data_IF_458036022272
#
_entry.id   IF_458036022272
#
_cell.length_a   1.000
_cell.length_b   1.000
_cell.length_c   1.000
_cell.angle_alpha   90.00
_cell.angle_beta   90.00
_cell.angle_gamma   90.00
#
_symmetry.space_group_name_H-M   'P 1'
#
loop_
_entity.id
_entity.type
_entity.pdbx_description
1 polymer ?
#
# COMPACT_ATOMS: atom_id res chain seq x y z
N UNK A 1 43.57 -46.31 -31.60
CA UNK A 1 42.09 -46.32 -31.10
C UNK A 1 41.94 -44.93 -29.90
N UNK A 2 43.01 -44.89 -28.87
CA UNK A 2 42.67 -43.93 -27.66
C UNK A 2 42.82 -42.51 -27.68
N UNK A 3 43.54 -42.22 -29.03
CA UNK A 3 43.06 -40.56 -29.40
C UNK A 3 42.02 -40.18 -29.80
N UNK A 4 41.66 -41.30 -30.68
CA UNK A 4 40.57 -41.19 -30.87
C UNK A 4 39.02 -41.08 -29.55
N UNK A 5 39.32 -41.69 -29.07
CA UNK A 5 38.47 -41.99 -28.19
C UNK A 5 38.33 -40.88 -27.11
N UNK A 6 39.28 -40.19 -26.99
CA UNK A 6 40.00 -38.80 -26.09
C UNK A 6 39.39 -37.64 -27.09
N UNK A 7 39.41 -37.42 -27.84
CA UNK A 7 38.56 -36.87 -28.79
C UNK A 7 37.10 -36.44 -29.01
N UNK A 8 36.59 -37.94 -28.96
CA UNK A 8 35.39 -37.97 -29.04
C UNK A 8 34.86 -37.47 -27.53
N UNK A 9 35.31 -37.52 -26.55
CA UNK A 9 35.29 -37.61 -24.77
C UNK A 9 35.21 -35.88 -24.57
N UNK A 10 36.02 -35.24 -25.50
CA UNK A 10 36.29 -33.92 -25.43
C UNK A 10 35.23 -33.32 -26.09
N UNK A 11 34.38 -33.74 -26.84
CA UNK A 11 33.88 -33.00 -28.02
C UNK A 11 31.80 -33.11 -26.73
N UNK A 12 32.14 -34.31 -26.35
CA UNK A 12 31.27 -34.66 -25.46
C UNK A 12 30.37 -33.83 -24.58
N UNK A 13 32.12 -33.43 -23.99
CA UNK A 13 32.18 -32.62 -22.71
C UNK A 13 32.06 -31.10 -23.77
N UNK A 14 32.76 -30.78 -24.50
CA UNK A 14 32.53 -30.04 -24.67
C UNK A 14 30.96 -28.94 -25.04
N UNK A 15 29.81 -30.30 -25.83
CA UNK A 15 29.02 -29.75 -25.78
C UNK A 15 27.74 -29.74 -24.57
N UNK A 16 28.08 -31.08 -23.89
CA UNK A 16 27.18 -30.50 -22.44
C UNK A 16 27.52 -29.14 -21.99
N UNK A 17 28.95 -28.95 -21.89
CA UNK A 17 28.93 -27.78 -20.91
C UNK A 17 27.88 -26.82 -21.96
N UNK A 18 28.41 -26.37 -23.12
CA UNK A 18 27.93 -25.33 -24.04
C UNK A 18 26.24 -25.37 -23.94
N UNK A 19 25.18 -26.43 -24.05
CA UNK A 19 24.58 -26.81 -23.68
C UNK A 19 23.87 -26.17 -22.09
N UNK A 20 24.67 -26.56 -20.67
CA UNK A 20 24.66 -26.13 -19.98
C UNK A 20 24.45 -24.61 -19.81
N UNK A 21 25.23 -24.07 -20.31
CA UNK A 21 25.75 -23.06 -20.93
C UNK A 21 24.40 -21.66 -21.29
N UNK A 22 23.95 -22.71 -22.34
CA UNK A 22 22.81 -22.17 -22.90
C UNK A 22 21.58 -22.05 -22.49
N UNK A 23 21.15 -23.02 -21.62
CA UNK A 23 20.09 -22.92 -20.47
C UNK A 23 20.60 -21.74 -19.80
N UNK A 24 21.42 -21.26 -19.36
CA UNK A 24 20.99 -20.20 -18.75
C UNK A 24 20.33 -19.40 -18.79
N UNK A 25 19.48 -18.45 -18.14
CA UNK A 25 18.71 -17.19 -18.77
C UNK A 25 19.59 -15.92 -17.88
N UNK A 26 20.01 -15.54 -17.53
CA UNK A 26 21.33 -14.55 -16.90
C UNK A 26 22.38 -14.85 -17.89
N UNK A 27 22.43 -14.36 -19.37
CA UNK A 27 23.66 -14.66 -19.64
C UNK A 27 24.04 -12.78 -20.32
N UNK A 28 25.70 -12.79 -19.83
CA UNK A 28 26.23 -11.38 -19.89
C UNK A 28 26.29 -10.97 -21.21
N UNK A 29 25.83 -9.95 -21.80
CA UNK A 29 25.71 -9.58 -23.49
C UNK A 29 26.73 -8.30 -23.49
N UNK A 30 26.69 -8.07 -24.53
CA UNK A 30 27.49 -6.85 -24.95
C UNK A 30 26.68 -5.64 -25.46
N UNK A 31 26.77 -4.57 -24.38
CA UNK A 31 25.41 -3.59 -24.23
C UNK A 31 25.58 -2.70 -25.90
N UNK A 32 26.08 -2.34 -26.77
CA UNK A 32 26.58 -2.39 -28.00
C UNK A 32 25.91 -3.31 -29.35
N UNK A 33 26.93 -4.18 -29.23
CA UNK A 33 26.04 -4.78 -30.48
C UNK A 33 24.96 -5.87 -29.60
N UNK A 34 24.20 -6.09 -28.23
CA UNK A 34 23.44 -6.78 -27.86
C UNK A 34 23.53 -8.37 -27.84
N UNK A 35 24.77 -8.88 -28.07
CA UNK A 35 25.67 -10.39 -28.60
C UNK A 35 25.86 -10.60 -27.00
N UNK A 36 25.46 -11.67 -26.46
CA UNK A 36 25.42 -12.86 -25.64
C UNK A 36 27.10 -13.21 -25.59
N UNK A 37 27.45 -13.36 -24.62
CA UNK A 37 28.88 -14.20 -24.33
C UNK A 37 28.85 -15.37 -24.76
N UNK A 38 29.39 -15.64 -25.50
CA UNK A 38 29.79 -17.32 -25.71
C UNK A 38 30.15 -17.96 -25.07
N UNK A 39 29.73 -19.22 -24.68
CA UNK A 39 30.19 -20.25 -24.23
C UNK A 39 31.89 -20.41 -24.03
N UNK A 40 32.95 -20.22 -25.26
CA UNK A 40 33.97 -20.13 -25.34
C UNK A 40 34.77 -18.74 -24.79
N UNK A 41 33.98 -17.99 -24.87
CA UNK A 41 34.41 -16.77 -23.86
C UNK A 41 33.94 -16.36 -22.19
N UNK A 42 32.92 -17.49 -21.83
CA UNK A 42 32.92 -17.50 -20.85
C UNK A 42 33.77 -18.10 -19.86
N UNK A 43 33.87 -19.44 -21.02
CA UNK A 43 35.30 -20.37 -19.94
C UNK A 43 36.52 -19.87 -20.03
N UNK A 44 36.86 -18.82 -21.26
CA UNK A 44 38.39 -18.15 -20.86
C UNK A 44 38.59 -16.96 -20.27
N UNK A 45 36.68 -16.80 -19.45
CA UNK A 45 36.84 -15.51 -18.40
C UNK A 45 37.29 -14.62 -19.23
N UNK A 46 36.85 -14.46 -20.86
CA UNK A 46 36.75 -12.96 -21.27
C UNK A 46 36.02 -11.98 -20.74
N UNK A 47 36.47 -10.74 -20.44
CA UNK A 47 35.50 -9.84 -19.70
C UNK A 47 34.82 -8.76 -21.09
N UNK A 48 35.48 -8.93 -22.19
CA UNK A 48 35.29 -7.76 -23.53
C UNK A 48 35.07 -8.60 -24.73
N UNK A 49 33.80 -7.99 -25.38
CA UNK A 49 33.43 -8.19 -26.43
C UNK A 49 34.54 -8.28 -27.88
N UNK A 50 34.58 -8.89 -28.60
CA UNK A 50 36.03 -8.89 -29.46
C UNK A 50 35.72 -7.56 -30.29
N UNK A 51 34.51 -7.68 -31.04
CA UNK A 51 34.25 -6.75 -31.91
C UNK A 51 33.61 -5.69 -31.47
N UNK A 52 33.25 -5.42 -30.20
CA UNK A 52 33.32 -3.95 -29.45
C UNK A 52 34.14 -3.86 -28.92
N UNK A 53 34.97 -4.21 -27.98
CA UNK A 53 36.32 -3.30 -27.26
C UNK A 53 35.27 -3.47 -25.60
N UNK A 54 34.07 -3.53 -25.55
CA UNK A 54 33.63 -2.82 -24.56
C UNK A 54 33.04 -4.22 -23.80
N UNK A 55 33.24 -3.80 -21.83
CA UNK A 55 33.15 -4.87 -21.22
C UNK A 55 31.37 -5.69 -21.49
N UNK A 56 31.51 -6.72 -20.90
CA UNK A 56 30.30 -7.76 -21.22
C UNK A 56 29.45 -7.37 -19.54
N UNK A 57 27.92 -6.82 -19.92
CA UNK A 57 27.17 -6.81 -18.44
C UNK A 57 25.93 -7.02 -18.78
N UNK A 58 25.18 -7.45 -17.61
CA UNK A 58 23.93 -7.78 -17.73
C UNK A 58 22.99 -6.85 -18.83
N UNK A 59 22.53 -6.96 -19.87
CA UNK A 59 21.62 -6.00 -20.40
C UNK A 59 20.39 -5.32 -19.65
N UNK A 60 19.77 -5.16 -18.81
CA UNK A 60 18.50 -5.29 -18.22
C UNK A 60 19.59 -4.99 -16.22
N UNK A 61 20.47 -4.20 -16.37
CA UNK A 61 21.35 -4.50 -15.03
C UNK A 61 20.05 -3.39 -14.37
N UNK A 62 20.06 -3.40 -13.16
CA UNK A 62 19.22 -3.08 -12.19
C UNK A 62 19.14 -1.18 -12.20
N UNK A 63 20.49 -1.18 -11.89
CA UNK A 63 20.84 0.33 -11.98
C UNK A 63 20.10 1.67 -13.31
N UNK A 64 20.12 0.40 -14.43
CA UNK A 64 19.92 1.44 -15.61
C UNK A 64 18.38 1.41 -15.68
N UNK A 65 17.51 0.37 -14.51
CA UNK A 65 15.92 0.75 -14.84
C UNK A 65 15.60 1.46 -13.74
N UNK A 66 15.97 1.02 -12.58
CA UNK A 66 15.81 1.65 -10.71
C UNK A 66 15.04 3.48 -11.00
N UNK A 67 16.03 4.27 -11.95
CA UNK A 67 15.64 5.79 -11.32
C UNK A 67 14.01 5.84 -12.78
N UNK A 68 13.90 5.15 -13.76
CA UNK A 68 12.47 5.32 -14.44
C UNK A 68 11.66 4.65 -13.72
N UNK A 69 11.72 3.32 -12.77
CA UNK A 69 10.78 2.59 -12.13
C UNK A 69 10.56 3.06 -11.13
N UNK A 70 11.44 3.66 -10.20
CA UNK A 70 10.89 4.63 -8.87
C UNK A 70 10.51 5.70 -9.36
N UNK A 71 10.60 6.34 -9.81
CA UNK A 71 9.79 7.39 -10.67
C UNK A 71 8.34 7.19 -11.33
N UNK A 72 8.19 6.33 -11.67
CA UNK A 72 6.65 5.66 -12.19
C UNK A 72 5.75 5.19 -11.02
N UNK A 73 6.55 4.35 -9.75
CA UNK A 73 5.74 4.40 -8.77
C UNK A 73 5.54 5.26 -8.07
N UNK A 74 5.97 6.67 -7.70
CA UNK A 74 6.14 7.71 -6.94
C UNK A 74 5.21 8.29 -7.93
N UNK A 75 4.82 8.76 -9.48
CA UNK A 75 3.83 9.40 -9.62
C UNK A 75 2.36 8.55 -9.64
N UNK A 76 2.38 7.52 -9.86
CA UNK A 76 1.09 6.69 -9.59
C UNK A 76 0.87 6.79 -7.68
N UNK A 77 1.60 6.14 -7.06
CA UNK A 77 1.66 6.88 -5.72
C UNK A 77 0.78 8.12 -5.68
N UNK A 78 1.52 9.28 -6.51
CA UNK A 78 0.56 10.66 -6.04
C UNK A 78 -0.58 10.32 -7.11
N UNK A 79 -0.81 9.94 -7.95
CA UNK A 79 -2.00 10.33 -8.37
C UNK A 79 -2.90 9.20 -7.93
N UNK A 80 -2.74 8.52 -7.54
CA UNK A 80 -3.81 7.38 -5.83
C UNK A 80 -3.91 8.22 -4.96
N UNK A 81 -3.01 9.26 -4.14
CA UNK A 81 -3.50 10.14 -3.00
C UNK A 81 -4.33 10.88 -3.03
N UNK A 82 -3.85 11.67 -4.86
CA UNK A 82 -4.96 12.65 -5.43
C UNK A 82 -6.13 12.00 -5.62
N UNK A 83 -6.37 10.90 -5.96
CA UNK A 83 -7.62 10.16 -6.45
C UNK A 83 -8.84 9.88 -5.00
N UNK A 84 -8.15 10.18 -4.04
CA UNK A 84 -8.29 9.24 -3.00
C UNK A 84 -8.77 10.63 -2.03
N UNK A 85 -7.80 11.67 -2.19
CA UNK A 85 -8.31 13.25 -1.35
C UNK A 85 -9.95 13.91 -2.14
N UNK A 86 -9.32 13.49 -3.91
CA UNK A 86 -10.87 14.10 -4.10
C UNK A 86 -12.33 13.50 -4.04
N UNK A 87 -12.25 11.87 -3.75
CA UNK A 87 -12.74 11.43 -3.14
C UNK A 87 -13.67 12.18 -1.76
N UNK A 88 -12.56 11.83 -0.68
CA UNK A 88 -13.04 12.22 0.55
C UNK A 88 -13.59 13.77 0.20
N UNK A 89 -13.01 14.54 -0.54
CA UNK A 89 -13.48 16.05 -0.45
C UNK A 89 -15.33 15.71 -1.13
N UNK A 90 -15.43 15.42 -2.22
CA UNK A 90 -16.82 14.87 -2.50
C UNK A 90 -17.74 14.41 -1.51
N UNK A 91 -17.37 13.38 -0.88
CA UNK A 91 -17.97 12.83 0.41
C UNK A 91 -18.61 13.59 1.14
N UNK A 92 -17.38 14.47 1.64
CA UNK A 92 -17.27 15.34 2.46
C UNK A 92 -19.05 16.82 1.96
N UNK A 93 -18.21 17.12 0.55
CA UNK A 93 -19.22 18.22 0.12
C UNK A 93 -20.38 17.44 -0.07
N UNK A 94 -20.73 16.48 -0.30
CA UNK A 94 -22.60 15.92 -0.33
C UNK A 94 -22.86 15.20 1.43
N UNK A 95 -22.15 15.35 2.36
CA UNK A 95 -22.33 15.11 3.64
C UNK A 95 -22.82 16.48 4.27
N UNK A 96 -22.20 17.57 4.07
CA UNK A 96 -22.61 18.86 4.14
C UNK A 96 -23.70 19.63 3.36
N UNK A 97 -24.14 19.16 2.12
CA UNK A 97 -25.15 19.55 1.29
C UNK A 97 -26.08 18.73 1.88
N UNK A 98 -26.02 17.26 2.28
CA UNK A 98 -27.33 16.89 2.41
C UNK A 98 -27.73 17.52 4.21
N UNK A 99 -26.64 18.10 5.25
CA UNK A 99 -27.01 18.66 6.43
C UNK A 99 -27.48 20.16 6.00
N UNK A 100 -27.66 20.93 4.66
CA UNK A 100 -28.41 22.32 4.19
C UNK A 100 -29.39 22.29 3.60
N UNK A 101 -29.95 20.47 3.49
CA UNK A 101 -31.11 20.44 3.06
C UNK A 101 -32.69 20.46 4.36
N UNK A 102 -33.04 22.14 3.41
CA UNK A 102 -34.39 22.35 4.54
C UNK A 102 -35.20 21.12 5.10
N UNK A 103 -35.37 21.28 6.41
CA UNK A 103 -36.29 20.46 6.96
C UNK A 103 -37.81 20.69 6.34
N UNK A 104 -38.66 19.38 5.69
CA UNK A 104 -39.89 19.47 5.56
C UNK A 104 -40.91 19.88 6.21
N UNK A 105 -41.69 20.71 5.64
CA UNK A 105 -42.94 21.28 6.60
C UNK A 105 -43.27 20.18 7.92
N UNK A 106 -43.70 19.07 7.34
CA UNK A 106 -44.28 17.97 7.82
C UNK A 106 -43.27 17.20 9.15
N UNK A 107 -41.15 17.24 8.73
CA UNK A 107 -40.97 16.96 9.87
C UNK A 107 -40.83 18.21 10.83
N UNK A 108 -40.54 19.30 10.63
CA UNK A 108 -40.60 20.49 11.26
C UNK A 108 -42.22 20.28 12.04
N UNK A 109 -43.41 20.01 11.57
CA UNK A 109 -44.12 19.58 12.33
C UNK A 109 -44.11 18.88 13.58
N UNK A 110 -43.49 17.20 13.73
CA UNK A 110 -43.11 16.18 14.12
C UNK A 110 -41.99 16.71 14.95
N UNK A 111 -40.93 17.80 14.88
CA UNK A 111 -40.33 18.27 15.84
C UNK A 111 -40.58 19.13 17.19
N UNK A 112 -41.90 19.57 16.83
CA UNK A 112 -42.29 21.01 17.33
C UNK A 112 -43.46 19.77 18.47
N UNK A 113 -44.18 18.29 18.23
CA UNK A 113 -44.68 18.20 18.77
C UNK A 113 -44.06 16.78 19.44
N UNK A 114 -42.89 16.50 19.13
CA UNK A 114 -41.71 15.61 20.43
C UNK A 114 -41.73 16.94 21.38
N UNK A 115 -40.73 17.83 20.75
CA UNK A 115 -40.60 18.82 21.86
C UNK A 115 -41.79 19.66 22.66
N UNK A 116 -43.22 19.63 22.57
CA UNK A 116 -43.49 19.83 23.10
C UNK A 116 -44.37 18.34 24.00
N UNK A 117 -44.10 17.06 23.56
CA UNK A 117 -44.37 16.09 24.83
C UNK A 117 -43.10 16.44 25.54
N UNK A 118 -41.83 16.34 25.31
CA UNK A 118 -40.58 16.53 26.11
C UNK A 118 -40.84 17.60 27.00
N UNK A 119 -41.38 18.38 26.73
CA UNK A 119 -41.72 19.77 27.87
C UNK A 119 -42.92 19.67 28.57
N UNK A 120 -43.42 18.75 28.18
CA UNK A 120 -44.80 18.28 29.12
C UNK A 120 -44.28 17.73 30.34
N UNK A 121 -43.92 18.15 31.17
CA UNK A 121 -43.36 17.53 32.18
C UNK A 121 -44.35 16.75 33.19
N UNK A 122 -44.26 15.55 32.84
CA UNK A 122 -45.35 14.46 33.70
C UNK A 122 -45.46 14.99 35.05
N UNK A 123 -46.48 14.40 35.48
CA UNK A 123 -47.19 14.64 36.87
C UNK A 123 -46.21 14.43 38.29
N UNK A 124 -45.48 13.25 37.27
CA UNK A 124 -44.48 12.28 38.91
C UNK A 124 -42.97 13.27 38.07
N UNK A 125 -43.08 14.01 37.53
CA UNK A 125 -41.67 14.81 37.19
C UNK A 125 -41.74 16.15 37.63
N UNK A 126 -43.24 16.47 38.14
CA UNK A 126 -43.60 18.05 38.87
C UNK A 126 -43.25 17.63 40.07
N UNK A 127 -44.00 16.41 40.77
CA UNK A 127 -44.04 16.56 42.25
C UNK A 127 -43.07 15.29 42.45
N UNK A 128 -42.40 14.65 42.09
CA UNK A 128 -41.03 13.78 42.85
C UNK A 128 -40.03 15.14 42.92
N UNK A 129 -39.47 15.46 43.96
CA UNK A 129 -38.33 15.68 43.74
C UNK A 129 -37.34 15.22 44.17
N UNK A 130 -35.89 14.56 43.33
CA UNK A 130 -35.47 13.55 44.05
C UNK A 130 -34.43 13.26 45.23
N UNK A 131 -34.66 12.85 45.75
CA UNK A 131 -34.09 13.15 47.44
C UNK A 131 -31.98 12.97 46.80
N UNK A 132 -31.66 14.12 46.68
CA UNK A 132 -30.62 14.90 46.81
C UNK A 132 -29.53 14.28 47.76
N UNK A 133 -29.85 13.36 48.89
CA UNK A 133 -29.09 12.82 50.02
C UNK A 133 -29.04 11.37 50.06
N UNK A 134 -29.91 11.02 48.93
CA UNK A 134 -29.11 9.46 48.61
C UNK A 134 -27.91 9.17 48.19
N UNK A 135 -27.77 7.91 49.23
CA UNK A 135 -26.26 7.12 49.75
C UNK A 135 -25.97 6.94 48.28
N UNK A 136 -27.05 6.37 47.55
CA UNK A 136 -26.50 5.76 45.90
C UNK A 136 -26.54 6.27 44.90
N UNK A 137 -27.13 7.79 45.15
CA UNK A 137 -26.75 8.69 43.45
C UNK A 137 -25.49 9.64 44.73
N UNK A 138 -24.83 10.02 45.27
CA UNK A 138 -23.71 10.54 45.96
C UNK A 138 -22.83 9.22 45.40
N UNK A 139 -22.67 8.24 45.25
CA UNK A 139 -21.52 6.93 45.28
C UNK A 139 -21.74 7.03 43.85
N UNK A 140 -22.31 7.19 42.99
CA UNK A 140 -22.74 6.87 41.56
C UNK A 140 -21.99 8.50 41.02
N UNK A 141 -22.06 9.51 41.50
CA UNK A 141 -21.49 11.32 41.20
C UNK A 141 -20.03 10.65 41.18
N UNK A 142 -20.05 10.38 42.50
CA UNK A 142 -18.37 10.20 42.95
C UNK A 142 -17.77 9.19 41.86
N UNK A 143 -18.08 7.93 41.22
CA UNK A 143 -17.96 6.78 40.70
C UNK A 143 -17.44 7.39 38.71
N UNK A 144 -18.86 8.50 39.02
CA UNK A 144 -18.49 9.18 37.12
C UNK A 144 -17.70 10.30 37.04
N UNK A 145 -17.41 10.68 38.33
CA UNK A 145 -16.51 12.10 38.45
C UNK A 145 -14.53 11.39 38.29
N UNK A 146 -14.48 10.24 38.79
CA UNK A 146 -13.51 9.76 39.22
C UNK A 146 -13.14 9.12 37.32
N UNK A 147 -14.13 8.18 36.99
CA UNK A 147 -14.28 8.05 35.67
C UNK A 147 -13.49 9.15 34.38
N UNK A 148 -14.18 10.34 34.69
CA UNK A 148 -14.12 10.91 33.86
C UNK A 148 -12.74 12.21 34.26
N UNK A 149 -12.06 11.87 35.22
CA UNK A 149 -10.83 12.62 35.94
C UNK A 149 -9.52 11.32 35.07
N UNK A 150 -10.09 10.49 35.34
CA UNK A 150 -8.94 9.17 34.62
C UNK A 150 -9.05 9.34 33.06
N UNK A 151 -10.03 9.64 32.15
CA UNK A 151 -10.17 10.05 30.85
C UNK A 151 -9.59 11.08 30.84
N UNK A 152 -9.23 12.31 31.41
CA UNK A 152 -8.90 13.35 31.08
C UNK A 152 -7.21 13.32 30.98
N UNK A 153 -7.00 12.39 31.85
CA UNK A 153 -5.29 11.94 31.99
C UNK A 153 -4.50 11.00 31.29
N UNK A 154 -5.09 10.90 30.37
CA UNK A 154 -4.66 10.03 29.30
C UNK A 154 -4.99 11.13 28.32
#
# INVERSE_FOLDING_TARGET
>A
MEAAERNRQKKLALSRGENDYDARLDKKACPKCGLPQSYSEFKDKKKKCQMCGVEFRFLNAWGDIEHSFTFRMAETSRAQAERKEQIYAQMTAESTNRLKMNKSAKQLQYEKQIAMKNNKQTFLDRNYTPNGDSKTKRAQLELEAKRNAARSAT
#
